data_IF_332995356476
#
_entry.id   IF_332995356476
#
_cell.length_a   1.000
_cell.length_b   1.000
_cell.length_c   1.000
_cell.angle_alpha   90.00
_cell.angle_beta   90.00
_cell.angle_gamma   90.00
#
_symmetry.space_group_name_H-M   'P 1'
#
loop_
_entity.id
_entity.type
_entity.pdbx_description
1 polymer ?
#
# COMPACT_ATOMS: atom_id res chain seq x y z
N UNK A 1 13.77 26.52 -17.22
CA UNK A 1 12.31 26.50 -17.26
C UNK A 1 11.56 25.51 -18.45
N UNK A 2 11.29 23.94 -18.50
CA UNK A 2 10.66 23.45 -19.08
C UNK A 2 9.20 24.03 -19.22
N UNK A 3 8.44 24.82 -20.08
CA UNK A 3 6.50 25.58 -19.86
C UNK A 3 6.52 24.10 -19.73
N UNK A 4 5.85 23.53 -19.48
CA UNK A 4 4.43 22.44 -19.31
C UNK A 4 3.06 23.12 -20.07
N UNK A 5 3.43 23.07 -21.36
CA UNK A 5 2.11 23.39 -21.96
C UNK A 5 1.17 22.08 -22.55
N UNK A 6 1.58 20.79 -22.28
CA UNK A 6 0.33 19.79 -21.84
C UNK A 6 -0.32 19.79 -20.62
N UNK A 7 -0.12 19.97 -19.55
CA UNK A 7 -0.79 20.02 -18.54
C UNK A 7 -2.55 20.58 -18.47
N UNK A 8 -2.01 22.08 -19.06
CA UNK A 8 -3.38 23.14 -18.95
C UNK A 8 -3.95 22.85 -20.04
N UNK A 9 -3.45 22.26 -21.27
CA UNK A 9 -4.22 21.77 -22.32
C UNK A 9 -5.22 20.52 -22.47
N UNK A 10 -4.82 19.39 -21.38
CA UNK A 10 -4.93 18.31 -20.49
C UNK A 10 -6.62 18.64 -19.63
N UNK A 11 -5.98 19.92 -18.72
CA UNK A 11 -7.09 20.33 -17.93
C UNK A 11 -8.47 21.23 -18.13
N UNK A 12 -8.26 22.25 -19.73
CA UNK A 12 -8.85 22.37 -20.02
C UNK A 12 -9.93 21.48 -21.19
N UNK A 13 -9.25 20.30 -21.37
CA UNK A 13 -10.05 19.61 -22.20
C UNK A 13 -11.37 19.03 -21.15
N UNK A 14 -10.62 18.36 -20.27
CA UNK A 14 -11.02 17.37 -18.98
C UNK A 14 -12.40 18.62 -18.76
N UNK A 15 -12.05 19.49 -18.45
CA UNK A 15 -12.99 20.31 -18.34
C UNK A 15 -14.04 20.82 -18.46
N UNK A 16 -14.04 21.12 -19.84
CA UNK A 16 -15.17 21.23 -21.06
C UNK A 16 -15.57 19.62 -21.25
N UNK A 17 -15.26 18.40 -21.25
CA UNK A 17 -15.52 17.50 -21.25
C UNK A 17 -16.92 17.16 -19.70
N UNK A 18 -16.25 17.89 -19.02
CA UNK A 18 -17.05 17.62 -17.78
C UNK A 18 -18.12 18.72 -17.91
N UNK A 19 -18.09 19.44 -18.04
CA UNK A 19 -19.20 20.76 -18.48
C UNK A 19 -20.23 20.29 -19.47
N UNK A 20 -19.41 19.36 -20.90
CA UNK A 20 -20.63 18.84 -21.73
C UNK A 20 -21.47 17.64 -21.45
N UNK A 21 -20.76 16.77 -20.27
CA UNK A 21 -21.44 15.70 -19.63
C UNK A 21 -22.34 16.30 -18.86
N UNK A 22 -22.09 17.55 -18.01
CA UNK A 22 -22.91 17.97 -17.10
C UNK A 22 -24.35 18.52 -17.54
N UNK A 23 -23.87 18.91 -18.21
CA UNK A 23 -24.92 20.08 -19.23
C UNK A 23 -25.68 19.48 -20.33
N UNK A 24 -25.41 17.95 -20.83
CA UNK A 24 -25.55 17.14 -21.55
C UNK A 24 -26.93 16.21 -20.58
N UNK A 25 -26.87 16.57 -19.33
CA UNK A 25 -28.01 15.61 -18.29
C UNK A 25 -27.56 14.12 -18.56
N UNK A 26 -26.41 13.97 -18.72
CA UNK A 26 -25.98 12.54 -18.59
C UNK A 26 -25.47 11.80 -17.23
N UNK A 27 -24.86 13.15 -16.57
CA UNK A 27 -25.45 13.08 -14.95
C UNK A 27 -26.14 13.34 -13.87
N UNK A 28 -27.95 13.29 -14.74
CA UNK A 28 -28.85 13.87 -14.28
C UNK A 28 -29.49 12.85 -12.81
N UNK A 29 -28.73 11.59 -12.51
CA UNK A 29 -28.75 10.96 -11.80
C UNK A 29 -28.47 11.19 -10.29
N UNK A 30 -27.85 10.39 -9.68
CA UNK A 30 -27.88 10.85 -8.25
C UNK A 30 -26.49 11.89 -8.22
N UNK A 31 -27.29 13.10 -7.57
CA UNK A 31 -26.37 14.51 -8.03
C UNK A 31 -24.55 14.53 -7.08
N UNK A 32 -24.55 13.27 -5.91
CA UNK A 32 -23.20 12.89 -5.47
C UNK A 32 -22.28 12.25 -6.85
N UNK A 33 -22.23 12.29 -7.92
CA UNK A 33 -21.40 11.78 -8.82
C UNK A 33 -21.03 12.91 -10.15
N UNK A 34 -21.75 13.70 -10.25
CA UNK A 34 -21.57 15.21 -10.57
C UNK A 34 -20.48 16.27 -9.70
N UNK A 35 -20.94 15.69 -8.23
CA UNK A 35 -20.34 16.81 -7.00
C UNK A 35 -18.86 16.60 -7.04
N UNK A 36 -18.72 14.78 -7.07
CA UNK A 36 -17.43 14.27 -6.79
C UNK A 36 -16.75 14.44 -7.60
N UNK A 37 -16.92 14.77 -9.07
CA UNK A 37 -16.42 14.91 -10.38
C UNK A 37 -15.70 16.52 -10.54
N UNK A 38 -16.98 17.18 -9.93
CA UNK A 38 -16.50 18.56 -9.86
C UNK A 38 -15.19 19.33 -8.80
N UNK A 39 -15.51 18.05 -7.22
CA UNK A 39 -14.21 18.84 -6.65
C UNK A 39 -13.70 17.85 -6.94
N UNK A 40 -13.37 17.23 -7.36
CA UNK A 40 -11.68 16.27 -7.90
C UNK A 40 -11.27 17.33 -8.69
N UNK A 41 -11.70 17.72 -9.55
CA UNK A 41 -11.38 18.65 -11.08
C UNK A 41 -11.59 20.34 -10.44
N UNK A 42 -11.85 20.68 -9.57
CA UNK A 42 -11.43 21.87 -8.83
C UNK A 42 -9.98 21.99 -7.55
N UNK A 43 -9.79 20.52 -7.12
CA UNK A 43 -9.31 20.19 -6.28
C UNK A 43 -7.98 20.17 -6.78
N UNK A 44 -7.59 19.21 -8.12
CA UNK A 44 -6.72 19.56 -8.56
C UNK A 44 -5.98 19.99 -9.11
N UNK A 45 -7.16 21.47 -9.54
CA UNK A 45 -6.51 22.69 -10.29
C UNK A 45 -6.19 23.19 -9.16
N UNK A 46 -6.61 23.98 -8.05
CA UNK A 46 -6.12 24.18 -6.95
C UNK A 46 -4.74 23.84 -6.59
N UNK A 47 -4.52 22.19 -6.63
CA UNK A 47 -3.44 22.04 -6.05
C UNK A 47 -3.02 22.42 -7.16
N UNK A 48 -2.40 21.85 -8.48
CA UNK A 48 -1.16 22.54 -9.60
C UNK A 48 -1.46 24.60 -9.39
N UNK A 49 -2.32 24.70 -8.68
CA UNK A 49 -2.38 26.50 -8.49
C UNK A 49 -1.10 26.83 -7.76
N UNK A 50 -1.02 26.07 -6.75
CA UNK A 50 -0.57 26.55 -5.61
C UNK A 50 1.03 25.62 -5.74
N UNK A 51 1.04 24.65 -6.63
CA UNK A 51 2.01 24.02 -7.01
C UNK A 51 3.30 24.95 -7.94
N UNK A 52 2.42 25.77 -8.50
CA UNK A 52 3.31 26.58 -8.76
C UNK A 52 4.27 28.10 -8.22
N UNK A 53 4.05 28.21 -7.13
CA UNK A 53 4.89 28.95 -5.80
C UNK A 53 6.11 28.69 -5.44
N UNK A 54 6.71 28.01 -5.91
CA UNK A 54 8.27 27.55 -6.04
C UNK A 54 8.50 26.22 -4.73
N UNK A 55 9.60 25.67 -4.49
CA UNK A 55 9.79 24.41 -3.72
C UNK A 55 9.99 25.35 -2.28
N UNK A 56 8.79 25.17 -1.18
CA UNK A 56 9.52 26.22 -0.03
C UNK A 56 8.10 26.87 0.20
N UNK A 57 7.15 27.34 -0.68
CA UNK A 57 5.86 28.35 -0.18
C UNK A 57 5.16 27.14 0.87
N UNK A 58 5.01 28.33 2.40
CA UNK A 58 4.00 28.04 3.64
C UNK A 58 3.22 27.11 2.99
N UNK A 59 2.03 27.64 1.99
CA UNK A 59 0.59 27.10 1.64
C UNK A 59 0.97 25.28 0.77
N UNK A 60 2.44 25.39 0.37
CA UNK A 60 2.38 24.15 -0.39
C UNK A 60 2.90 22.99 0.57
N UNK A 61 3.81 23.54 1.97
CA UNK A 61 3.53 22.80 3.00
C UNK A 61 2.65 22.31 3.77
N UNK A 62 1.80 23.36 3.86
CA UNK A 62 0.37 22.66 4.79
C UNK A 62 -0.56 22.02 3.77
N UNK A 63 -0.75 22.13 2.71
CA UNK A 63 -1.34 21.30 1.49
C UNK A 63 -0.46 19.43 1.35
N UNK A 64 0.96 19.67 1.31
CA UNK A 64 1.58 18.34 0.99
C UNK A 64 1.61 17.41 2.42
N UNK A 65 1.22 18.24 4.32
CA UNK A 65 1.15 17.69 4.92
C UNK A 65 -0.50 17.33 5.21
N UNK A 66 -1.55 17.52 4.17
CA UNK A 66 -2.90 17.82 4.97
C UNK A 66 -3.04 16.11 3.44
N UNK A 67 -2.65 16.59 2.60
CA UNK A 67 -2.41 15.32 1.46
C UNK A 67 -1.99 13.75 1.93
N UNK A 68 -0.89 13.81 2.93
CA UNK A 68 -0.38 12.95 3.59
C UNK A 68 -1.17 12.55 4.41
N UNK A 69 -1.99 13.00 5.43
CA UNK A 69 -2.99 12.87 6.44
C UNK A 69 -4.40 12.15 5.84
N UNK A 70 -4.71 12.69 5.07
CA UNK A 70 -6.23 12.22 3.97
C UNK A 70 -5.50 10.80 3.03
N UNK A 71 -4.17 10.71 2.52
CA UNK A 71 -4.42 9.44 1.73
C UNK A 71 -3.74 8.47 3.12
N UNK A 72 -3.22 8.44 4.12
CA UNK A 72 -2.80 7.80 5.04
C UNK A 72 -4.39 6.94 5.64
N UNK A 73 -5.06 7.81 5.71
CA UNK A 73 -6.25 7.78 6.60
C UNK A 73 -7.18 6.91 5.12
N UNK A 74 -7.31 7.59 4.07
CA UNK A 74 -7.88 6.57 2.86
C UNK A 74 -7.42 5.55 2.91
N UNK A 75 -6.21 4.76 2.93
CA UNK A 75 -5.46 3.63 2.96
C UNK A 75 -6.15 2.75 4.05
N UNK A 76 -6.19 3.59 5.27
CA UNK A 76 -6.85 3.10 6.67
C UNK A 76 -8.02 2.77 6.43
N UNK A 77 -8.95 3.42 5.85
CA UNK A 77 -10.49 3.19 5.58
C UNK A 77 -10.63 2.34 4.51
N UNK A 78 -9.49 1.77 3.39
CA UNK A 78 -10.06 0.90 2.17
C UNK A 78 -9.41 -0.61 2.42
N UNK A 79 -8.17 -0.41 3.36
CA UNK A 79 -7.72 -2.11 4.26
C UNK A 79 -8.88 -2.01 5.55
N UNK A 80 -9.76 -1.39 5.99
CA UNK A 80 -10.23 -2.01 6.91
C UNK A 80 -11.62 -2.27 5.93
N UNK A 81 -12.30 -1.50 5.03
CA UNK A 81 -13.31 -2.09 4.12
C UNK A 81 -13.11 -3.22 3.30
N UNK A 82 -11.74 -3.31 2.84
CA UNK A 82 -11.69 -4.66 2.05
C UNK A 82 -11.81 -6.37 2.95
N UNK A 83 -11.30 -5.34 4.50
CA UNK A 83 -11.25 -6.96 5.32
C UNK A 83 -12.86 -7.21 5.62
N UNK A 84 -13.22 -6.26 6.43
CA UNK A 84 -15.11 -6.29 6.23
C UNK A 84 -15.76 -7.09 4.76
N UNK A 85 -15.48 -6.65 3.28
CA UNK A 85 -15.46 -7.33 2.72
C UNK A 85 -15.17 -8.68 2.35
N UNK A 86 -14.02 -9.03 2.97
CA UNK A 86 -13.57 -10.34 2.67
C UNK A 86 -14.17 -11.22 4.21
N UNK A 87 -14.06 -10.71 5.01
CA UNK A 87 -14.29 -11.81 6.30
C UNK A 87 -16.18 -11.70 6.11
N UNK A 88 -16.80 -11.23 5.72
CA UNK A 88 -18.68 -10.91 5.28
C UNK A 88 -18.49 -11.93 4.65
N UNK A 89 -17.67 -11.88 3.02
CA UNK A 89 -17.70 -12.59 1.86
C UNK A 89 -17.93 -13.98 1.99
N UNK A 90 -16.72 -14.50 2.49
CA UNK A 90 -16.18 -15.85 3.33
C UNK A 90 -17.48 -16.57 4.29
N UNK A 91 -17.88 -15.50 5.69
CA UNK A 91 -18.55 -16.07 6.13
C UNK A 91 -20.52 -16.24 5.80
N UNK A 92 -20.73 -15.18 4.91
CA UNK A 92 -22.06 -15.61 4.21
C UNK A 92 -21.68 -16.95 3.43
N UNK A 93 -20.61 -17.50 2.75
CA UNK A 93 -20.33 -18.45 1.84
C UNK A 93 -20.64 -19.74 2.80
N UNK A 94 -20.23 -19.48 3.67
CA UNK A 94 -20.17 -20.46 4.76
C UNK A 94 -21.72 -21.21 5.15
N UNK A 95 -22.49 -20.03 5.07
CA UNK A 95 -24.20 -20.58 5.43
C UNK A 95 -24.73 -20.76 4.66
N UNK A 96 -23.88 -20.89 3.27
CA UNK A 96 -25.15 -21.08 2.07
C UNK A 96 -24.49 -22.71 1.85
N UNK A 97 -25.89 -23.47 1.81
CA UNK A 97 -25.70 -25.05 1.10
C UNK A 97 -24.81 -25.53 -0.04
N UNK A 98 -25.27 -24.67 -0.97
CA UNK A 98 -24.11 -24.66 -2.28
C UNK A 98 -22.79 -24.58 -1.91
N UNK A 99 -22.22 -24.45 -0.99
CA UNK A 99 -21.03 -23.74 -0.62
C UNK A 99 -20.99 -24.99 0.33
N UNK A 100 -21.41 -25.34 1.31
CA UNK A 100 -21.07 -26.59 2.01
C UNK A 100 -21.02 -27.85 1.71
N UNK A 101 -21.92 -28.21 0.48
CA UNK A 101 -22.07 -29.26 -0.52
C UNK A 101 -21.01 -29.28 -1.64
N UNK A 102 -20.18 -27.80 -1.19
CA UNK A 102 -18.90 -27.92 -2.44
C UNK A 102 -19.62 -27.87 -4.10
N UNK A 103 -20.01 -26.88 -4.07
CA UNK A 103 -20.63 -27.39 -5.73
C UNK A 103 -21.33 -25.54 -6.08
N UNK A 104 -20.82 -25.16 -5.07
CA UNK A 104 -21.18 -23.50 -5.16
C UNK A 104 -20.78 -22.74 -6.77
N UNK A 105 -19.30 -23.15 -6.83
CA UNK A 105 -18.74 -22.70 -8.25
C UNK A 105 -19.35 -23.30 -9.26
N UNK A 106 -19.56 -24.76 -9.18
CA UNK A 106 -20.41 -24.90 -10.86
C UNK A 106 -21.75 -24.30 -11.47
N UNK A 107 -22.23 -23.62 -10.28
CA UNK A 107 -23.69 -22.88 -10.75
C UNK A 107 -23.27 -21.90 -12.01
N UNK A 108 -22.35 -20.94 -11.57
CA UNK A 108 -22.17 -19.65 -11.85
C UNK A 108 -21.07 -19.34 -13.53
N UNK A 109 -20.85 -20.67 -13.82
CA UNK A 109 -20.09 -21.42 -15.01
C UNK A 109 -20.65 -21.50 -15.73
N UNK A 110 -21.59 -22.18 -15.83
CA UNK A 110 -22.81 -22.36 -16.54
C UNK A 110 -24.35 -21.34 -16.44
N UNK A 111 -24.38 -20.34 -16.03
CA UNK A 111 -24.97 -19.31 -16.34
C UNK A 111 -24.71 -18.66 -17.60
N UNK A 112 -25.56 -18.68 -18.64
CA UNK A 112 -25.64 -18.24 -20.23
C UNK A 112 -25.03 -16.46 -20.31
N UNK A 113 -25.49 -15.75 -19.21
CA UNK A 113 -25.44 -14.69 -19.22
C UNK A 113 -23.69 -14.47 -18.19
N UNK A 114 -23.45 -15.35 -18.04
CA UNK A 114 -21.83 -15.36 -16.91
C UNK A 114 -21.00 -15.99 -17.49
N UNK A 115 -21.07 -16.72 -19.05
CA UNK A 115 -20.26 -17.98 -19.40
C UNK A 115 -19.85 -17.38 -20.79
N UNK A 116 -18.83 -16.15 -20.95
CA UNK A 116 -18.49 -15.92 -22.32
C UNK A 116 -17.87 -16.88 -22.93
N UNK A 117 -17.18 -17.82 -22.15
CA UNK A 117 -16.19 -18.81 -22.73
C UNK A 117 -16.64 -20.48 -22.41
N UNK A 118 -17.54 -20.66 -22.60
CA UNK A 118 -18.58 -22.22 -22.14
C UNK A 118 -17.43 -23.17 -22.26
N UNK A 119 -16.40 -23.47 -23.42
CA UNK A 119 -15.68 -24.49 -23.40
C UNK A 119 -14.84 -24.21 -21.78
N UNK A 120 -14.25 -23.21 -21.91
CA UNK A 120 -13.32 -23.04 -20.36
C UNK A 120 -13.75 -23.47 -19.16
N UNK A 121 -15.44 -22.97 -19.23
CA UNK A 121 -16.14 -23.01 -18.19
C UNK A 121 -16.64 -24.57 -17.48
N UNK A 122 -16.71 -25.34 -18.83
CA UNK A 122 -17.07 -26.75 -19.12
C UNK A 122 -15.79 -27.37 -18.43
N UNK A 123 -14.83 -26.96 -19.40
CA UNK A 123 -13.45 -27.67 -18.58
C UNK A 123 -13.07 -27.48 -16.99
N UNK A 124 -13.18 -26.49 -16.39
CA UNK A 124 -13.58 -26.55 -15.22
C UNK A 124 -14.39 -27.15 -14.46
N UNK A 125 -15.29 -27.22 -14.86
CA UNK A 125 -16.61 -27.85 -14.16
C UNK A 125 -16.48 -29.38 -14.54
N UNK A 126 -15.20 -30.25 -15.69
CA UNK A 126 -15.41 -31.51 -16.11
C UNK A 126 -15.03 -32.26 -14.59
N UNK A 127 -14.46 -31.75 -14.00
CA UNK A 127 -14.14 -32.84 -12.52
C UNK A 127 -14.64 -31.78 -11.40
N UNK A 128 -15.90 -33.27 -10.29
CA UNK A 128 -16.25 -32.53 -9.06
C UNK A 128 -15.24 -32.57 -7.76
N UNK A 129 -14.38 -33.12 -8.05
CA UNK A 129 -13.14 -32.27 -6.87
C UNK A 129 -12.43 -31.54 -7.33
N UNK A 130 -12.36 -30.97 -8.26
CA UNK A 130 -11.78 -29.32 -8.68
C UNK A 130 -12.28 -28.97 -8.49
N UNK A 131 -13.72 -28.91 -8.83
CA UNK A 131 -15.22 -27.77 -8.41
C UNK A 131 -15.13 -27.44 -6.98
N UNK A 132 -15.14 -28.82 -6.00
CA UNK A 132 -15.56 -28.82 -4.49
C UNK A 132 -14.14 -28.02 -4.10
N UNK A 133 -12.91 -28.35 -4.97
CA UNK A 133 -10.93 -27.72 -3.89
C UNK A 133 -11.42 -26.00 -4.52
N UNK A 134 -12.13 -25.91 -5.10
CA UNK A 134 -12.18 -24.38 -5.73
C UNK A 134 -13.11 -23.80 -4.86
N UNK A 135 -14.32 -24.56 -4.31
CA UNK A 135 -15.28 -23.88 -3.91
C UNK A 135 -14.82 -23.50 -2.62
N UNK A 136 -14.38 -24.69 -1.72
CA UNK A 136 -14.00 -24.88 0.04
C UNK A 136 -12.63 -24.01 0.21
N UNK A 137 -11.41 -24.20 -1.46
CA UNK A 137 -10.30 -22.59 -1.31
C UNK A 137 -10.80 -21.53 -1.16
N UNK A 138 -11.58 -21.25 -1.78
CA UNK A 138 -11.84 -19.64 -2.33
C UNK A 138 -12.65 -19.06 -0.49
N UNK A 139 -13.93 -20.12 0.29
CA UNK A 139 -13.91 -19.81 1.63
C UNK A 139 -12.67 -19.63 2.74
N UNK A 140 -12.14 -20.58 2.34
CA UNK A 140 -10.93 -20.64 3.61
C UNK A 140 -9.61 -19.45 2.80
N UNK A 141 -9.34 -19.44 2.03
CA UNK A 141 -8.96 -17.94 1.63
C UNK A 141 -9.69 -16.46 2.06
N UNK A 142 -10.90 -16.28 1.43
CA UNK A 142 -11.62 -15.36 2.07
C UNK A 142 -12.38 -15.40 3.49
N UNK A 143 -12.08 -16.20 4.46
CA UNK A 143 -11.95 -16.15 5.58
C UNK A 143 -10.76 -15.95 6.59
N UNK A 144 -9.55 -16.58 5.95
CA UNK A 144 -8.60 -16.55 6.75
C UNK A 144 -7.58 -15.18 6.42
N UNK A 145 -7.77 -14.16 5.25
CA UNK A 145 -7.26 -13.32 5.12
C UNK A 145 -6.97 -12.19 6.15
N UNK A 146 -8.32 -12.01 6.75
CA UNK A 146 -8.48 -10.80 8.12
C UNK A 146 -7.03 -11.04 8.92
N UNK A 147 -7.13 -12.33 9.23
CA UNK A 147 -6.27 -13.13 10.27
C UNK A 147 -4.55 -13.24 9.12
N UNK A 148 -4.61 -13.33 8.06
CA UNK A 148 -3.25 -13.90 7.51
C UNK A 148 -2.66 -12.44 7.75
N UNK A 149 -2.87 -11.12 7.71
CA UNK A 149 -2.39 -9.98 7.94
C UNK A 149 -1.65 -9.58 8.76
N UNK A 150 -1.06 -10.88 9.56
CA UNK A 150 -0.16 -10.41 10.74
C UNK A 150 0.80 -11.31 10.58
N UNK A 151 0.79 -12.05 9.47
CA UNK A 151 2.58 -12.42 9.15
C UNK A 151 2.71 -12.10 7.31
N UNK A 152 3.63 -11.43 7.54
CA UNK A 152 3.92 -10.87 6.12
C UNK A 152 4.53 -12.27 5.18
N UNK A 153 4.62 -13.37 5.33
CA UNK A 153 4.72 -14.18 4.28
C UNK A 153 3.21 -15.19 4.32
N UNK A 154 2.42 -14.96 4.89
CA UNK A 154 0.90 -15.75 4.70
C UNK A 154 0.35 -14.84 4.12
N UNK A 155 0.06 -13.09 3.68
CA UNK A 155 -0.32 -12.31 3.65
C UNK A 155 -0.24 -12.04 2.16
N UNK A 156 1.34 -12.32 2.18
CA UNK A 156 1.88 -12.27 0.76
C UNK A 156 1.17 -13.20 -0.37
N UNK A 157 1.36 -14.58 -0.11
CA UNK A 157 1.14 -16.02 -0.40
C UNK A 157 -0.55 -15.66 -0.72
N UNK A 158 -1.24 -15.01 0.23
CA UNK A 158 -2.75 -15.00 0.33
C UNK A 158 -3.54 -14.37 -0.79
N UNK A 159 -2.75 -12.74 -0.31
CA UNK A 159 -2.83 -11.92 -1.23
C UNK A 159 -2.48 -12.21 -2.93
N UNK A 160 -1.70 -13.17 -3.45
CA UNK A 160 -1.51 -13.52 -4.73
C UNK A 160 -2.35 -14.80 -4.99
N UNK A 161 -3.20 -15.36 -4.42
CA UNK A 161 -3.98 -16.25 -4.66
C UNK A 161 -5.56 -15.57 -4.74
N UNK A 162 -5.85 -14.58 -4.06
CA UNK A 162 -6.87 -13.48 -3.70
C UNK A 162 -7.13 -12.87 -5.61
N UNK A 163 -5.52 -12.27 -5.89
CA UNK A 163 -5.73 -11.51 -7.38
C UNK A 163 -6.12 -12.56 -8.02
N UNK A 164 -5.32 -14.25 -8.18
CA UNK A 164 -5.55 -14.91 -8.92
C UNK A 164 -7.27 -15.65 -9.14
N UNK A 165 -8.23 -15.41 -7.69
CA UNK A 165 -9.18 -15.64 -7.85
C UNK A 165 -9.90 -14.77 -8.35
N UNK A 166 -10.19 -13.35 -8.29
CA UNK A 166 -9.92 -12.06 -9.10
C UNK A 166 -9.97 -12.25 -10.67
N UNK A 167 -8.72 -12.50 -11.21
CA UNK A 167 -7.99 -12.77 -12.42
C UNK A 167 -8.85 -13.87 -13.44
N UNK A 168 -9.14 -14.76 -12.21
CA UNK A 168 -10.34 -16.13 -12.98
C UNK A 168 -11.68 -15.53 -13.25
N UNK A 169 -12.17 -15.49 -12.01
CA UNK A 169 -13.97 -14.56 -12.17
C UNK A 169 -13.95 -13.32 -13.06
N UNK A 170 -12.39 -12.93 -13.47
CA UNK A 170 -12.27 -11.89 -14.72
C UNK A 170 -12.79 -12.63 -16.26
N UNK A 171 -12.07 -13.50 -16.08
CA UNK A 171 -12.27 -14.14 -17.60
C UNK A 171 -13.22 -15.50 -17.29
N UNK A 172 -13.40 -15.82 -16.53
CA UNK A 172 -14.18 -17.23 -16.78
C UNK A 172 -15.94 -16.62 -16.82
N UNK A 173 -15.55 -15.46 -15.72
CA UNK A 173 -17.03 -15.26 -15.54
C UNK A 173 -17.47 -13.67 -15.89
N UNK A 174 -16.61 -12.97 -17.13
CA UNK A 174 -17.13 -11.95 -18.25
C UNK A 174 -17.26 -11.00 -17.06
N UNK A 175 -16.54 -10.98 -15.69
CA UNK A 175 -16.68 -9.54 -14.86
C UNK A 175 -15.39 -8.49 -14.96
N UNK A 176 -14.58 -8.18 -16.13
CA UNK A 176 -13.59 -7.77 -15.68
C UNK A 176 -13.75 -6.96 -14.89
N UNK A 177 -14.38 -5.20 -14.71
CA UNK A 177 -14.67 -4.36 -14.25
C UNK A 177 -14.64 -4.53 -12.45
N UNK A 178 -15.84 -5.39 -12.26
CA UNK A 178 -15.46 -5.66 -11.14
C UNK A 178 -13.88 -6.46 -10.50
N UNK A 179 -13.72 -7.59 -10.93
CA UNK A 179 -11.84 -7.94 -10.51
C UNK A 179 -11.60 -6.85 -10.64
N UNK A 180 -11.42 -6.07 -11.12
CA UNK A 180 -10.26 -4.73 -11.56
C UNK A 180 -10.46 -4.12 -9.86
N UNK A 181 -11.20 -3.58 -9.84
CA UNK A 181 -11.77 -2.83 -8.92
C UNK A 181 -11.52 -3.63 -7.21
N UNK A 182 -11.67 -4.99 -7.49
CA UNK A 182 -11.00 -5.69 -6.13
C UNK A 182 -9.70 -6.04 -5.94
N UNK A 183 -9.15 -6.19 -6.98
CA UNK A 183 -7.79 -6.57 -7.42
C UNK A 183 -7.11 -5.19 -7.08
N UNK A 184 -7.49 -3.85 -7.14
CA UNK A 184 -6.76 -2.48 -6.67
C UNK A 184 -7.07 -2.37 -5.22
N UNK A 185 -8.35 -2.78 -4.65
CA UNK A 185 -8.69 -3.04 -2.95
C UNK A 185 -7.18 -4.28 -2.68
N UNK A 186 -7.30 -5.09 -3.09
CA UNK A 186 -6.04 -6.24 -2.76
C UNK A 186 -4.54 -5.42 -2.82
N UNK A 187 -4.04 -4.66 -4.05
CA UNK A 187 -3.02 -3.87 -4.33
C UNK A 187 -2.90 -3.12 -2.81
N UNK A 188 -3.55 -2.62 -2.33
CA UNK A 188 -3.51 -1.80 -1.05
C UNK A 188 -2.62 -2.39 0.00
N UNK A 189 -2.33 -3.57 0.15
CA UNK A 189 -2.12 -4.77 1.10
C UNK A 189 -0.43 -5.36 0.34
N UNK A 190 -0.19 -4.82 -1.43
CA UNK A 190 1.08 -5.06 -1.14
C UNK A 190 2.25 -4.49 -0.84
N UNK A 191 3.30 -5.30 -0.81
CA UNK A 191 4.88 -4.53 -0.41
C UNK A 191 4.57 -3.27 -1.40
N UNK A 192 5.21 -2.15 -0.44
CA UNK A 192 6.06 -1.35 -1.30
C UNK A 192 7.05 -1.21 -2.06
N UNK A 193 7.92 -2.35 -1.68
CA UNK A 193 8.68 -2.61 -2.38
C UNK A 193 8.65 -3.30 -4.04
N UNK A 194 7.16 -4.05 -4.03
CA UNK A 194 6.64 -4.46 -4.81
C UNK A 194 5.74 -3.65 -6.34
N UNK A 195 5.26 -2.46 -5.62
CA UNK A 195 5.14 -1.61 -6.60
C UNK A 195 5.55 -0.78 -6.78
N UNK A 196 6.93 -0.33 -5.75
CA UNK A 196 7.88 0.51 -6.50
C UNK A 196 9.08 -0.53 -8.09
N UNK A 197 8.86 -1.20 -7.41
CA UNK A 197 9.60 -2.32 -8.64
C UNK A 197 8.96 -2.34 -10.32
N UNK A 198 7.23 -2.28 -9.50
CA UNK A 198 6.28 -2.84 -10.53
C UNK A 198 6.31 -0.95 -11.71
N UNK A 199 6.32 -0.50 -10.86
CA UNK A 199 6.98 0.61 -11.10
C UNK A 199 8.22 1.28 -12.02
N UNK A 200 9.28 1.07 -11.81
CA UNK A 200 10.18 0.91 -12.53
C UNK A 200 10.25 -0.03 -13.47
N UNK A 201 9.35 -0.96 -13.79
CA UNK A 201 9.15 -1.69 -14.87
C UNK A 201 8.07 -1.15 -15.71
N UNK A 202 7.17 -0.43 -15.50
CA UNK A 202 6.37 0.04 -16.35
C UNK A 202 6.82 1.07 -16.99
N UNK A 203 7.83 2.19 -15.96
CA UNK A 203 8.28 3.34 -16.28
C UNK A 203 9.39 3.24 -17.46
N UNK A 204 10.15 1.64 -17.60
CA UNK A 204 11.42 1.38 -18.37
C UNK A 204 10.24 0.66 -19.82
N UNK A 205 9.31 -0.01 -19.67
CA UNK A 205 8.06 -0.19 -20.75
C UNK A 205 7.89 0.98 -21.19
N UNK A 206 7.41 2.20 -20.88
CA UNK A 206 6.87 3.78 -21.36
C UNK A 206 8.36 4.21 -21.89
N UNK A 207 9.36 4.16 -21.75
CA UNK A 207 10.48 4.75 -21.76
C UNK A 207 11.14 4.06 -23.14
N UNK A 208 10.85 2.55 -23.76
CA UNK A 208 10.91 1.92 -24.79
C UNK A 208 9.68 2.44 -25.52
N UNK A 209 9.40 3.16 -25.43
CA UNK A 209 7.87 3.66 -26.45
C UNK A 209 8.66 4.93 -27.43
N UNK A 210 8.98 4.72 -28.56
CA UNK A 210 9.84 6.20 -28.97
C UNK A 210 8.70 6.90 -28.94
N UNK A 211 8.41 8.29 -28.23
CA UNK A 211 8.13 9.73 -28.15
C UNK A 211 7.61 9.96 -26.78
N UNK A 212 8.56 9.59 -25.62
CA UNK A 212 8.01 10.24 -24.66
C UNK A 212 8.44 9.85 -23.26
N UNK A 213 10.18 11.11 -23.04
CA UNK A 213 10.68 11.26 -22.36
C UNK A 213 9.93 12.54 -21.56
N UNK A 214 9.18 11.97 -20.59
CA UNK A 214 9.32 12.75 -19.61
C UNK A 214 9.36 12.59 -18.05
N UNK A 215 10.60 12.82 -17.57
CA UNK A 215 11.20 12.67 -16.34
C UNK A 215 10.21 12.95 -15.35
N UNK A 216 9.83 11.57 -15.04
CA UNK A 216 9.20 11.48 -13.66
C UNK A 216 10.63 11.36 -12.39
N UNK A 217 10.70 13.18 -11.85
CA UNK A 217 11.69 13.17 -10.89
C UNK A 217 10.60 12.89 -9.75
N UNK A 218 10.89 11.83 -8.90
CA UNK A 218 10.82 11.47 -7.72
C UNK A 218 11.40 12.55 -6.57
N UNK A 219 11.26 13.59 -6.84
CA UNK A 219 11.78 14.68 -5.76
C UNK A 219 11.88 13.37 -4.49
N UNK A 220 12.57 13.58 -3.52
CA UNK A 220 12.79 12.78 -2.01
C UNK A 220 13.87 11.84 -2.23
N UNK A 221 14.84 12.13 -2.53
CA UNK A 221 16.22 11.24 -2.01
C UNK A 221 17.51 12.53 -1.67
N UNK A 222 17.64 12.77 -0.99
CA UNK A 222 18.42 13.27 0.05
C UNK A 222 19.99 12.69 -0.66
N UNK A 223 20.66 13.25 -1.85
CA UNK A 223 21.60 12.44 -1.88
C UNK A 223 22.75 13.27 -1.13
N UNK A 224 22.98 12.45 0.47
CA UNK A 224 23.76 12.77 0.96
C UNK A 224 25.26 12.28 0.20
N UNK A 225 26.24 12.94 -0.58
CA UNK A 225 27.70 12.68 -0.53
C UNK A 225 28.16 14.10 -1.83
N UNK A 226 28.85 15.26 -1.17
CA UNK A 226 29.25 16.33 -1.70
C UNK A 226 30.73 15.36 -1.93
N UNK A 227 30.85 15.34 -3.24
CA UNK A 227 32.27 15.01 -3.79
C UNK A 227 33.12 15.78 -4.59
N UNK A 228 34.10 16.73 -4.66
CA UNK A 228 34.45 17.86 -5.54
C UNK A 228 34.86 17.75 -6.63
N UNK A 229 35.15 18.85 -7.42
CA UNK A 229 36.17 18.80 -8.44
C UNK A 229 37.16 20.17 -8.24
N UNK A 230 38.39 20.30 -8.78
CA UNK A 230 39.32 21.05 -9.25
C UNK A 230 40.48 21.03 -7.87
N UNK A 231 41.90 20.59 -8.27
CA UNK A 231 42.48 20.59 -9.30
C UNK A 231 43.25 22.02 -9.38
N UNK A 232 44.49 21.82 -9.08
CA UNK A 232 45.38 22.09 -9.54
C UNK A 232 46.88 23.13 -8.20
N UNK A 233 48.02 22.30 -8.61
CA UNK A 233 49.21 22.51 -8.11
C UNK A 233 49.94 23.54 -7.33
N UNK A 234 51.40 22.91 -6.64
CA UNK A 234 52.00 23.50 -6.27
C UNK A 234 52.90 23.18 -4.70
N UNK A 235 54.00 22.96 -4.82
CA UNK A 235 54.97 22.31 -3.13
C UNK A 235 54.91 23.23 -2.61
N UNK A 236 55.64 22.44 -1.24
CA UNK A 236 55.44 23.26 -0.18
C UNK A 236 56.14 22.41 1.02
N UNK A 237 57.55 22.03 1.60
CA UNK A 237 58.07 21.73 2.40
C UNK A 237 56.86 22.40 4.25
N UNK A 238 57.28 21.37 5.28
CA UNK A 238 56.58 21.97 6.43
C UNK A 238 55.96 21.27 7.27
N UNK A 239 56.20 21.00 8.64
CA UNK A 239 55.80 19.47 9.25
C UNK A 239 54.82 20.21 10.24
N UNK A 240 54.04 19.48 10.92
CA UNK A 240 53.91 19.85 12.59
C UNK A 240 51.95 19.48 12.72
N UNK A 241 51.72 18.81 13.36
CA UNK A 241 50.63 18.40 14.48
C UNK A 241 49.67 18.12 13.69
N UNK A 242 48.52 16.72 14.23
CA UNK A 242 47.45 16.55 13.93
C UNK A 242 46.96 17.00 15.25
N UNK A 243 45.87 17.75 14.84
CA UNK A 243 44.60 18.19 15.79
C UNK A 243 43.79 17.66 16.32
N UNK A 244 44.13 16.86 17.43
CA UNK A 244 42.93 15.72 18.18
C UNK A 244 42.10 17.02 19.00
N UNK A 245 40.43 16.64 17.63
CA UNK A 245 39.36 16.89 18.53
C UNK A 245 38.89 15.88 20.07
N UNK A 246 38.84 16.68 21.18
CA UNK A 246 38.39 15.90 22.35
C UNK A 246 36.95 15.89 22.50
N UNK A 247 36.92 14.69 22.34
CA UNK A 247 35.67 14.21 23.22
C UNK A 247 34.97 14.63 24.60
N UNK A 248 33.37 14.26 24.58
CA UNK A 248 33.19 14.98 25.83
C UNK A 248 33.34 13.86 27.17
N UNK A 249 34.39 14.92 28.24
CA UNK A 249 34.48 13.84 29.36
C UNK A 249 33.10 13.44 30.05
N UNK A 250 32.61 12.70 30.78
CA UNK A 250 31.99 12.21 31.75
C UNK A 250 32.15 12.93 33.02
N UNK A 251 31.40 13.35 33.86
CA UNK A 251 31.71 13.76 35.03
C UNK A 251 31.23 12.78 36.10
N UNK A 252 31.89 11.78 37.29
CA UNK A 252 31.62 11.58 38.14
C UNK A 252 32.91 11.75 38.48
N UNK A 253 33.18 12.26 39.97
CA UNK A 253 32.30 12.15 41.14
C UNK A 253 33.54 12.97 42.24
N UNK A 254 32.61 13.53 43.51
CA UNK A 254 33.16 13.18 44.91
C UNK A 254 32.76 14.31 45.75
N UNK A 255 32.53 13.77 46.75
CA UNK A 255 33.36 12.97 47.94
C UNK A 255 32.74 12.40 49.16
N UNK A 256 32.48 11.24 49.12
CA UNK A 256 33.71 10.65 50.28
C UNK A 256 32.78 10.66 51.59
N UNK A 257 33.58 9.86 52.78
CA UNK A 257 34.06 8.48 53.11
C UNK A 257 33.69 8.15 54.18
N UNK A 258 33.68 6.79 54.32
CA UNK A 258 34.15 6.05 55.53
C UNK A 258 32.92 4.80 55.85
N UNK A 259 33.81 3.56 55.73
CA UNK A 259 35.46 3.22 55.74
C UNK A 259 34.28 2.16 57.10
N UNK A 260 34.87 0.57 57.39
CA UNK A 260 34.45 -0.04 58.50
C UNK A 260 33.83 -1.78 58.12
N UNK A 261 34.74 -2.84 57.90
CA UNK A 261 34.86 -4.30 57.99
C UNK A 261 33.92 -4.56 58.40
N UNK A 262 33.90 -6.03 57.95
CA UNK A 262 32.62 -7.34 58.37
C UNK A 262 33.11 -7.89 59.73
N UNK A 263 32.15 -8.68 59.95
CA UNK A 263 31.82 -9.82 60.47
C UNK A 263 30.87 -11.18 60.65
N UNK A 264 30.89 -12.03 60.26
CA UNK A 264 29.86 -13.36 60.00
C UNK A 264 29.60 -13.78 61.68
N UNK A 265 28.44 -13.70 62.07
CA UNK A 265 27.53 -14.68 62.56
C UNK A 265 26.21 -14.27 62.77
N UNK A 266 25.17 -15.57 62.39
CA UNK A 266 24.84 -16.70 62.73
C UNK A 266 23.89 -17.42 62.91
N UNK A 267 23.21 -18.40 62.63
CA UNK A 267 21.77 -19.24 62.98
C UNK A 267 20.58 -18.68 61.64
N UNK A 268 20.83 -19.58 60.73
CA UNK A 268 19.34 -20.33 60.49
C UNK A 268 19.21 -21.46 61.61
N UNK A 269 18.44 -22.14 61.93
CA UNK A 269 17.52 -22.96 61.04
C UNK A 269 15.61 -23.21 61.15
N UNK A 270 15.25 -22.84 60.09
CA UNK A 270 14.23 -23.86 59.19
C UNK A 270 12.68 -23.97 60.30
N UNK A 271 11.78 -24.47 60.15
CA UNK A 271 11.24 -25.24 58.63
C UNK A 271 9.92 -24.70 58.19
N UNK A 272 9.36 -25.00 56.91
CA UNK A 272 8.16 -25.41 56.50
C UNK A 272 6.84 -25.43 57.11
N UNK A 273 6.16 -24.94 56.46
CA UNK A 273 5.67 -26.14 55.37
C UNK A 273 3.89 -25.52 54.81
N UNK A 274 3.27 -25.67 53.59
CA UNK A 274 2.07 -26.04 52.64
C UNK A 274 0.91 -25.18 53.05
N UNK A 275 0.69 -24.02 52.63
CA UNK A 275 -0.29 -24.51 51.14
C UNK A 275 -1.66 -25.20 51.54
N UNK A 276 -2.58 -24.17 50.87
CA UNK A 276 -4.05 -24.89 50.30
C UNK A 276 -4.92 -23.96 49.37
N UNK A 277 -5.37 -24.91 48.24
CA UNK A 277 -6.04 -24.60 47.30
C UNK A 277 -7.59 -24.02 47.87
N UNK A 278 -8.56 -22.88 46.87
CA UNK A 278 -9.73 -23.19 46.56
C UNK A 278 -9.61 -22.88 45.07
#
# INVERSE_FOLDING_TARGET
RVVDRAGPVLWCLLGFALVAVTAGGLLDGDWFVPALLWAVWVSLGLWWLVGRGGEGSQPRILLDVVANIVHNGALVVIMAEACLIYATAGWYKIQGSRWQDGTAVYYPLHLDYFSPWPALSDALAANGTMVMLITYGTVAVQVAFPFALFNRRVKNALLAVMMLEHAVIAVTLGLPFFSLAMIAADAVFLPTSFLRRLGGWTARLRGRLPGRRLPVVFAGAVDADGQGHGGGDGGGDGGGRKATVPGPRAREGEEAAAAGAGAVDGKDPGPTHVGFRT
#
